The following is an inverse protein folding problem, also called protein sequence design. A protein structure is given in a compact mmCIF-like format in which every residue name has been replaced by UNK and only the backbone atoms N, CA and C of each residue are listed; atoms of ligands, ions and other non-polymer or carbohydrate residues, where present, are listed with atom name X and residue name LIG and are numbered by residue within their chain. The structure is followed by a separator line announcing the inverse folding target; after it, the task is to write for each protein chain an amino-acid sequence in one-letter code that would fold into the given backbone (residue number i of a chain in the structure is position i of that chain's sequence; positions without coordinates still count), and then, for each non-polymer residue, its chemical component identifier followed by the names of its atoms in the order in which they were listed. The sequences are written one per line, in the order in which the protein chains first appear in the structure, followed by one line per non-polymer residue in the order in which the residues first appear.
data_IF_158544935039
#
_entry.id   IF_158544935039
#
_cell.length_a   1.000
_cell.length_b   1.000
_cell.length_c   1.000
_cell.angle_alpha   90.00
_cell.angle_beta   90.00
_cell.angle_gamma   90.00
#
_symmetry.space_group_name_H-M   'P 1'
#
loop_
_entity.id
_entity.type
_entity.pdbx_description
1 polymer ?
#
# COMPACT_ATOMS: atom_id res chain seq x y z
N UNK A 1 30.11 70.58 -13.07
CA UNK A 1 31.53 69.22 -13.19
C UNK A 1 31.65 68.22 -13.41
N UNK A 2 32.20 68.10 -14.20
CA UNK A 2 32.12 66.89 -14.31
C UNK A 2 31.98 65.25 -14.27
N UNK A 3 31.18 64.43 -15.23
CA UNK A 3 30.84 63.45 -15.71
C UNK A 3 31.97 62.38 -14.46
N UNK A 4 31.25 61.04 -13.86
CA UNK A 4 32.11 60.22 -14.55
C UNK A 4 30.95 58.68 -14.01
N UNK A 5 30.63 57.70 -14.99
CA UNK A 5 29.90 56.72 -15.52
C UNK A 5 30.52 55.43 -14.95
N UNK A 6 29.64 55.10 -14.32
CA UNK A 6 30.21 53.49 -13.76
C UNK A 6 29.60 52.19 -14.36
N UNK A 7 29.65 51.72 -14.87
CA UNK A 7 28.97 50.76 -15.84
C UNK A 7 28.38 49.01 -14.87
N UNK A 8 27.51 48.69 -15.00
CA UNK A 8 26.98 47.31 -13.73
C UNK A 8 27.85 46.43 -14.77
N UNK A 9 28.17 45.48 -14.26
CA UNK A 9 28.76 44.18 -14.95
C UNK A 9 27.91 42.87 -14.67
N UNK A 10 27.83 41.82 -16.11
CA UNK A 10 26.77 41.22 -15.70
C UNK A 10 26.37 39.75 -15.37
N UNK A 11 25.07 39.87 -15.46
CA UNK A 11 24.11 38.51 -15.15
C UNK A 11 24.56 37.06 -15.94
N UNK A 12 24.77 36.12 -15.21
CA UNK A 12 25.04 34.76 -15.65
C UNK A 12 24.07 34.36 -16.18
N UNK A 13 23.91 33.76 -17.44
CA UNK A 13 23.17 33.30 -18.44
C UNK A 13 23.02 31.34 -18.01
N UNK A 14 21.87 30.70 -17.50
CA UNK A 14 21.31 30.01 -17.98
C UNK A 14 21.18 29.05 -18.80
N UNK A 15 22.17 28.43 -18.91
CA UNK A 15 21.87 27.15 -20.74
C UNK A 15 21.02 26.51 -20.21
N UNK A 16 20.46 26.37 -22.14
CA UNK A 16 18.82 25.48 -21.97
C UNK A 16 19.47 24.37 -22.84
N UNK A 17 19.20 23.39 -22.58
CA UNK A 17 19.88 21.87 -22.98
C UNK A 17 19.17 21.86 -24.37
N UNK A 18 19.88 21.39 -25.45
CA UNK A 18 19.66 21.44 -26.91
C UNK A 18 19.46 20.19 -27.02
N UNK A 19 18.01 20.04 -28.05
CA UNK A 19 17.77 18.55 -28.84
C UNK A 19 18.82 18.10 -29.84
N UNK A 20 19.33 17.48 -29.06
CA UNK A 20 20.12 16.46 -30.07
C UNK A 20 21.07 15.04 -29.17
N UNK A 21 20.92 13.96 -28.46
CA UNK A 21 21.63 13.06 -28.29
C UNK A 21 20.34 11.87 -28.58
N UNK A 22 20.04 10.93 -29.00
CA UNK A 22 19.59 9.87 -29.34
C UNK A 22 20.06 9.19 -30.25
N UNK A 23 20.27 7.51 -29.97
CA UNK A 23 20.75 6.52 -30.75
C UNK A 23 22.84 6.65 -30.49
N UNK A 24 23.13 5.86 -29.62
CA UNK A 24 24.52 4.70 -29.98
C UNK A 24 25.05 4.48 -28.70
N UNK A 25 25.19 3.66 -28.01
CA UNK A 25 25.07 2.09 -28.37
C UNK A 25 26.61 1.99 -27.50
N UNK A 26 26.55 0.69 -26.97
CA UNK A 26 27.35 -0.34 -26.46
C UNK A 26 27.48 -0.88 -25.10
N UNK A 27 27.20 -2.45 -24.92
CA UNK A 27 27.30 -3.10 -24.15
C UNK A 27 28.40 -2.66 -22.81
N UNK A 28 28.55 -2.61 -22.01
CA UNK A 28 30.07 -3.15 -21.27
C UNK A 28 29.57 -4.23 -20.08
N UNK A 29 29.15 -5.18 -20.43
CA UNK A 29 29.31 -6.14 -19.51
C UNK A 29 30.58 -6.33 -18.54
N UNK A 30 30.56 -5.41 -17.37
CA UNK A 30 31.56 -5.16 -16.05
C UNK A 30 30.92 -6.87 -15.21
N UNK A 31 31.30 -8.07 -15.23
CA UNK A 31 31.06 -8.72 -14.55
C UNK A 31 31.97 -8.20 -12.96
N UNK A 32 30.75 -8.09 -12.31
CA UNK A 32 30.25 -8.52 -10.61
C UNK A 32 30.85 -9.85 -10.76
N UNK A 33 31.94 -10.07 -10.11
CA UNK A 33 32.48 -10.92 -8.95
C UNK A 33 31.40 -11.07 -8.02
N UNK A 34 30.54 -11.97 -8.12
CA UNK A 34 29.58 -12.53 -7.01
C UNK A 34 30.48 -12.86 -6.11
N UNK A 35 31.22 -11.76 -4.61
CA UNK A 35 31.39 -12.78 -3.32
C UNK A 35 29.76 -13.42 -3.10
N UNK A 36 30.02 -14.81 -2.89
CA UNK A 36 29.37 -15.39 -2.07
C UNK A 36 28.88 -14.59 -0.99
N UNK A 37 27.57 -14.48 -1.22
CA UNK A 37 26.65 -14.42 -0.16
C UNK A 37 26.50 -15.35 0.68
N UNK A 38 27.47 -15.66 1.92
CA UNK A 38 27.35 -16.42 2.94
C UNK A 38 25.88 -16.26 3.44
N UNK A 39 24.82 -16.54 3.16
CA UNK A 39 23.61 -16.60 4.00
C UNK A 39 24.20 -17.50 5.29
N UNK A 40 23.76 -16.05 5.95
CA UNK A 40 24.01 -16.70 7.77
C UNK A 40 22.71 -17.30 8.11
N UNK A 41 22.93 -18.84 8.08
CA UNK A 41 22.15 -19.60 8.51
C UNK A 41 21.63 -19.52 10.32
N UNK A 42 20.66 -18.75 9.96
CA UNK A 42 20.16 -17.69 11.20
C UNK A 42 19.86 -19.30 12.31
N UNK A 43 20.36 -19.07 13.50
CA UNK A 43 19.60 -20.64 14.41
C UNK A 43 18.74 -20.43 14.32
N UNK A 44 18.25 -22.11 13.99
CA UNK A 44 16.86 -22.46 13.85
C UNK A 44 15.59 -21.96 14.73
N UNK A 45 15.80 -20.90 15.25
CA UNK A 45 14.90 -20.27 16.48
C UNK A 45 14.60 -18.73 15.83
N UNK A 46 13.02 -18.60 15.47
CA UNK A 46 12.83 -17.60 14.69
C UNK A 46 12.47 -16.47 15.63
N UNK A 47 12.29 -16.81 16.39
CA UNK A 47 12.58 -16.13 18.19
C UNK A 47 13.31 -15.17 18.57
N UNK A 48 14.61 -15.81 18.23
CA UNK A 48 15.66 -15.42 18.87
C UNK A 48 15.96 -14.06 17.96
N UNK A 49 15.97 -13.18 18.56
CA UNK A 49 15.68 -12.05 18.57
C UNK A 49 17.13 -11.11 17.25
N UNK A 50 18.15 -12.12 18.09
CA UNK A 50 19.59 -11.59 17.49
C UNK A 50 20.08 -12.19 16.05
N UNK A 51 18.96 -12.90 15.84
CA UNK A 51 18.96 -13.79 14.21
C UNK A 51 18.15 -12.53 13.38
N UNK A 52 17.81 -11.22 13.82
CA UNK A 52 17.53 -10.60 13.03
C UNK A 52 19.09 -9.41 12.73
N UNK A 53 18.62 -8.37 12.02
CA UNK A 53 19.86 -7.09 11.75
C UNK A 53 19.00 -6.00 10.69
N UNK A 54 19.35 -5.28 11.38
CA UNK A 54 18.86 -3.65 10.83
C UNK A 54 19.70 -3.95 9.15
N UNK A 55 18.79 -3.53 8.16
CA UNK A 55 19.35 -3.65 6.64
C UNK A 55 17.94 -2.60 5.59
N UNK A 56 18.61 -2.32 4.81
CA UNK A 56 17.50 -1.41 3.89
C UNK A 56 17.02 -0.09 4.39
N UNK A 57 17.40 0.33 5.00
CA UNK A 57 17.50 1.74 5.70
C UNK A 57 16.49 1.71 7.05
N UNK A 58 15.85 0.39 7.51
CA UNK A 58 15.40 0.28 8.76
C UNK A 58 16.26 0.11 9.76
N UNK A 59 16.09 0.38 10.85
CA UNK A 59 16.82 0.82 12.18
C UNK A 59 15.96 0.23 13.18
N UNK A 60 16.49 -0.97 13.81
CA UNK A 60 15.13 -1.05 14.75
C UNK A 60 15.43 -0.28 16.12
N UNK A 61 14.30 -0.14 16.51
CA UNK A 61 13.49 0.75 17.48
C UNK A 61 14.43 -0.06 18.93
N UNK A 62 14.96 0.34 19.89
CA UNK A 62 14.84 0.09 21.79
C UNK A 62 14.02 -0.90 21.80
N UNK A 63 14.02 -2.16 22.05
CA UNK A 63 13.45 -3.03 22.76
C UNK A 63 12.70 -4.00 21.19
N UNK A 64 12.60 -3.57 20.30
CA UNK A 64 12.49 -4.39 18.98
C UNK A 64 13.54 -5.04 18.30
N UNK A 65 12.99 -6.64 17.76
CA UNK A 65 12.12 -6.90 17.57
C UNK A 65 11.32 -7.47 18.71
N UNK A 66 10.45 -8.17 18.35
CA UNK A 66 9.37 -8.50 19.67
C UNK A 66 8.50 -9.33 19.23
N UNK A 67 9.09 -10.77 19.85
CA UNK A 67 8.16 -12.05 19.25
C UNK A 67 6.76 -11.94 20.30
N UNK A 68 5.49 -11.92 19.61
CA UNK A 68 4.32 -12.37 20.09
C UNK A 68 3.96 -14.14 20.86
N UNK A 69 2.73 -13.83 21.58
CA UNK A 69 2.30 -15.27 21.97
C UNK A 69 2.33 -16.32 21.09
N UNK A 70 1.70 -15.77 19.91
CA UNK A 70 1.83 -16.80 18.99
C UNK A 70 3.15 -17.00 18.48
N UNK A 71 3.78 -18.08 18.76
CA UNK A 71 5.06 -18.73 18.10
C UNK A 71 5.04 -18.48 16.59
N UNK A 72 5.27 -18.19 15.69
CA UNK A 72 5.42 -17.71 14.84
C UNK A 72 5.41 -16.14 13.55
N UNK A 73 4.94 -15.51 14.71
CA UNK A 73 4.75 -14.35 14.28
C UNK A 73 5.49 -13.15 15.38
N UNK A 74 6.37 -12.19 15.04
CA UNK A 74 7.74 -11.31 15.25
C UNK A 74 6.56 -9.65 14.89
N UNK A 75 7.35 -8.98 15.81
CA UNK A 75 7.20 -7.59 15.50
C UNK A 75 8.19 -6.76 15.45
N UNK A 76 8.15 -5.84 14.03
CA UNK A 76 9.05 -5.11 14.51
C UNK A 76 9.36 -3.99 14.63
N UNK A 77 9.76 -3.06 14.68
CA UNK A 77 10.15 -1.54 14.69
C UNK A 77 11.12 -0.52 14.48
N UNK A 78 10.78 0.12 13.54
CA UNK A 78 12.07 0.83 12.77
C UNK A 78 11.67 2.30 13.27
N UNK A 79 13.37 2.81 12.58
CA UNK A 79 13.56 4.00 12.35
C UNK A 79 13.90 4.16 10.60
N UNK A 80 13.49 4.96 10.26
CA UNK A 80 13.39 5.54 8.60
C UNK A 80 13.03 6.28 8.41
N UNK A 81 14.52 7.12 7.14
CA UNK A 81 14.08 8.21 6.51
C UNK A 81 12.73 8.51 5.57
N UNK A 82 12.07 7.37 5.32
CA UNK A 82 11.04 7.40 4.36
C UNK A 82 9.41 7.66 5.03
N UNK A 83 9.69 7.44 6.87
CA UNK A 83 8.61 7.78 6.93
C UNK A 83 9.00 7.97 8.34
N UNK A 84 8.67 9.49 8.66
CA UNK A 84 9.01 10.23 10.19
C UNK A 84 8.14 10.72 10.54
N UNK A 85 7.00 10.34 10.24
CA UNK A 85 5.64 10.47 11.01
C UNK A 85 5.60 9.98 12.28
N UNK A 86 5.43 8.48 12.43
CA UNK A 86 6.11 7.72 13.62
C UNK A 86 6.81 6.62 12.79
N UNK A 87 7.71 5.91 14.55
CA UNK A 87 8.45 4.47 13.94
C UNK A 87 7.81 3.54 13.33
N UNK A 88 7.63 3.34 12.10
CA UNK A 88 6.43 2.45 11.67
C UNK A 88 6.77 0.93 12.16
N UNK A 89 6.25 0.24 12.05
CA UNK A 89 5.64 -1.28 12.42
C UNK A 89 5.25 -1.79 11.30
N UNK A 90 5.68 -3.27 11.71
CA UNK A 90 5.18 -4.33 10.73
C UNK A 90 5.43 -5.65 11.53
N UNK A 91 4.44 -6.80 11.29
CA UNK A 91 4.36 -7.62 11.66
C UNK A 91 5.18 -9.14 10.10
N UNK A 92 5.73 -10.12 11.22
CA UNK A 92 5.76 -11.37 10.33
C UNK A 92 5.32 -12.60 10.89
N UNK A 93 4.48 -12.99 9.77
CA UNK A 93 4.14 -14.86 10.50
C UNK A 93 4.74 -15.62 9.69
N UNK A 94 5.29 -16.44 10.25
CA UNK A 94 5.80 -17.70 9.58
C UNK A 94 4.86 -18.88 9.45
N UNK A 95 4.83 -20.07 8.39
CA UNK A 95 4.63 -21.35 8.87
C UNK A 95 4.44 -21.86 9.45
N UNK A 96 3.64 -23.03 10.16
CA UNK A 96 3.55 -23.99 11.08
C UNK A 96 5.40 -24.86 10.21
N UNK A 97 5.48 -25.05 8.90
CA UNK A 97 6.58 -25.72 8.68
C UNK A 97 7.61 -25.17 8.70
N UNK A 98 7.73 -24.10 8.98
CA UNK A 98 9.23 -22.95 9.20
C UNK A 98 10.27 -23.52 9.71
N UNK A 99 10.06 -24.51 10.94
CA UNK A 99 11.01 -24.70 11.97
C UNK A 99 11.61 -25.91 11.73
N UNK A 100 10.66 -26.99 10.87
CA UNK A 100 11.04 -28.06 10.51
C UNK A 100 11.66 -28.48 9.33
N UNK A 101 11.70 -27.00 8.40
CA UNK A 101 12.20 -27.36 7.07
C UNK A 101 13.20 -26.36 7.03
N UNK A 102 14.27 -26.60 7.41
CA UNK A 102 15.05 -25.31 7.15
C UNK A 102 15.59 -24.73 5.84
N UNK A 103 15.66 -25.81 4.92
CA UNK A 103 16.16 -25.61 3.58
C UNK A 103 15.33 -24.96 2.34
N UNK A 104 13.90 -25.26 3.11
CA UNK A 104 13.45 -24.51 1.92
C UNK A 104 13.05 -23.08 1.58
N UNK A 105 12.79 -21.99 0.79
CA UNK A 105 12.45 -20.76 0.65
C UNK A 105 10.79 -21.08 0.83
N UNK A 106 9.95 -20.13 1.28
CA UNK A 106 8.86 -19.86 1.34
C UNK A 106 8.19 -18.71 0.70
N UNK A 107 6.79 -18.28 -0.16
CA UNK A 107 6.27 -17.30 -0.79
C UNK A 107 6.09 -16.72 0.52
N UNK A 108 5.85 -15.07 0.09
CA UNK A 108 5.55 -13.97 0.68
C UNK A 108 3.94 -13.25 -0.19
N UNK A 109 3.23 -13.36 1.25
CA UNK A 109 2.20 -12.74 0.92
C UNK A 109 2.16 -11.31 2.22
N UNK A 110 1.66 -9.90 1.26
CA UNK A 110 1.92 -8.47 1.96
C UNK A 110 0.72 -8.47 2.21
N UNK A 111 0.14 -8.23 3.49
CA UNK A 111 -1.17 -8.30 3.79
C UNK A 111 -1.62 -6.75 4.40
N UNK A 112 -2.04 -6.15 3.53
CA UNK A 112 -2.40 -4.67 3.59
C UNK A 112 -3.90 -4.19 4.44
N UNK A 113 -3.69 -3.44 6.12
CA UNK A 113 -4.92 -3.18 6.96
C UNK A 113 -5.53 -1.73 5.86
N UNK A 114 -6.89 -1.64 6.28
CA UNK A 114 -7.90 -0.99 5.84
C UNK A 114 -7.41 0.80 7.01
N UNK A 115 -8.30 1.94 6.55
CA UNK A 115 -7.62 3.42 6.83
C UNK A 115 -8.18 2.80 8.38
N UNK A 116 -7.80 4.08 9.64
CA UNK A 116 -7.64 3.34 10.88
C UNK A 116 -6.95 2.02 11.71
N UNK A 117 -6.74 1.48 10.51
CA UNK A 117 -6.12 0.14 10.88
C UNK A 117 -4.40 0.25 11.27
N UNK A 118 -3.79 -0.79 11.54
CA UNK A 118 -2.19 -0.87 11.59
C UNK A 118 -1.34 -2.05 11.31
N UNK A 119 -0.44 -2.45 11.89
CA UNK A 119 0.06 -3.74 11.06
C UNK A 119 -0.31 -5.13 11.93
N UNK A 120 -1.26 -4.94 13.30
CA UNK A 120 -1.71 -5.85 14.14
C UNK A 120 -3.79 -6.33 14.00
N UNK A 121 -3.92 -5.20 12.29
CA UNK A 121 -5.27 -5.38 12.49
C UNK A 121 -5.56 -7.06 12.05
N UNK A 122 -4.96 -7.56 10.68
CA UNK A 122 -5.39 -8.69 10.13
C UNK A 122 -5.55 -10.17 11.42
N UNK A 123 -4.15 -9.71 12.72
CA UNK A 123 -4.28 -10.32 13.87
C UNK A 123 -4.95 -10.05 15.14
N UNK A 124 -5.93 -9.12 15.14
CA UNK A 124 -6.40 -8.53 16.44
C UNK A 124 -8.02 -7.90 16.05
N UNK A 125 -8.07 -7.53 14.91
CA UNK A 125 -9.05 -7.15 14.22
C UNK A 125 -8.96 -5.64 14.17
N UNK A 126 -10.32 -5.10 13.80
CA UNK A 126 -10.32 -3.57 13.68
C UNK A 126 -9.86 -2.62 15.22
N UNK A 127 -9.67 -1.80 15.41
CA UNK A 127 -9.26 -1.10 16.01
C UNK A 127 -10.40 0.06 16.37
N UNK A 128 -11.85 0.23 17.55
CA UNK A 128 -12.40 1.10 17.55
C UNK A 128 -14.24 0.69 17.92
N UNK A 129 -14.93 1.58 17.88
CA UNK A 129 -15.98 1.65 17.98
C UNK A 129 -16.94 0.27 16.96
N UNK A 130 -17.70 -0.30 17.52
CA UNK A 130 -18.14 -1.80 16.46
C UNK A 130 -16.90 -2.79 15.80
N UNK A 131 -16.01 -2.96 16.96
CA UNK A 131 -14.86 -4.21 16.77
C UNK A 131 -15.81 -5.07 17.47
N UNK A 132 -16.31 -6.35 16.93
CA UNK A 132 -16.73 -7.57 17.48
C UNK A 132 -16.00 -8.56 16.82
N UNK A 133 -15.30 -8.59 16.27
CA UNK A 133 -14.05 -9.51 15.46
C UNK A 133 -12.87 -9.66 15.48
N UNK A 134 -12.06 -10.58 16.36
CA UNK A 134 -10.75 -10.38 16.29
C UNK A 134 -10.20 -11.09 15.09
N UNK A 135 -8.89 -10.93 14.27
CA UNK A 135 -8.06 -11.08 13.67
C UNK A 135 -7.76 -12.62 13.67
N UNK A 136 -7.78 -13.50 12.77
CA UNK A 136 -7.57 -14.40 12.51
C UNK A 136 -6.95 -15.53 11.81
N UNK A 137 -6.09 -14.21 10.77
CA UNK A 137 -5.24 -14.41 9.73
C UNK A 137 -4.01 -15.81 10.48
N UNK A 138 -3.89 -15.67 11.52
CA UNK A 138 -2.26 -16.31 12.00
C UNK A 138 -2.78 -17.78 12.43
N UNK A 139 -4.69 -17.83 12.27
CA UNK A 139 -4.75 -19.36 12.68
C UNK A 139 -5.14 -19.90 10.92
N UNK A 140 -5.60 -18.48 10.05
CA UNK A 140 -5.82 -19.43 8.90
C UNK A 140 -4.52 -19.47 7.67
N UNK A 141 -3.68 -19.30 8.26
CA UNK A 141 -2.45 -19.44 7.25
C UNK A 141 -1.51 -20.00 7.75
N UNK A 142 -1.83 -20.84 9.34
CA UNK A 142 -1.19 -21.81 9.68
C UNK A 142 -0.44 -22.99 9.25
N UNK A 143 -1.52 -23.39 8.06
CA UNK A 143 -1.01 -24.73 7.77
C UNK A 143 -0.86 -24.28 6.04
N UNK A 144 -0.47 -23.14 5.77
CA UNK A 144 -0.42 -22.54 4.09
C UNK A 144 0.96 -22.46 4.53
N UNK A 145 2.17 -22.68 3.43
CA UNK A 145 3.57 -22.38 3.48
C UNK A 145 3.65 -21.03 3.16
N UNK A 146 3.53 -20.16 4.16
CA UNK A 146 3.58 -18.77 3.45
C UNK A 146 3.80 -17.83 4.11
N UNK A 147 5.03 -17.11 4.03
CA UNK A 147 5.18 -16.20 5.08
C UNK A 147 4.63 -15.06 4.65
N UNK A 148 3.98 -14.44 5.91
CA UNK A 148 2.88 -13.26 6.10
C UNK A 148 3.73 -11.92 6.56
N UNK A 149 3.55 -10.88 5.56
CA UNK A 149 4.52 -9.85 6.09
C UNK A 149 2.80 -8.55 6.26
N UNK A 150 2.84 -8.15 7.15
CA UNK A 150 1.60 -7.08 8.08
C UNK A 150 1.91 -5.98 8.01
N UNK A 151 2.31 -4.78 6.77
CA UNK A 151 3.28 -3.37 7.39
C UNK A 151 1.99 -2.90 8.06
N UNK A 152 3.03 -1.35 8.82
CA UNK A 152 1.92 -0.30 8.91
C UNK A 152 1.75 0.51 7.72
N UNK A 153 0.62 1.05 6.88
CA UNK A 153 0.48 1.58 5.72
C UNK A 153 -0.03 3.40 6.31
N UNK A 154 0.16 3.76 7.49
CA UNK A 154 -0.08 5.41 7.59
C UNK A 154 -1.32 5.70 7.40
N UNK A 155 -1.57 6.22 8.20
CA UNK A 155 -3.09 7.43 8.79
C UNK A 155 -3.30 7.34 6.90
N UNK A 156 -4.64 6.56 6.73
CA UNK A 156 -4.86 7.08 5.27
C UNK A 156 -4.06 7.82 4.19
N UNK A 157 -2.96 7.11 4.16
CA UNK A 157 -2.06 7.30 3.19
C UNK A 157 -2.30 6.80 1.31
N UNK A 158 -3.43 5.63 1.70
CA UNK A 158 -3.42 4.94 0.25
C UNK A 158 -2.35 4.25 0.08
N UNK A 159 -1.46 3.53 0.46
CA UNK A 159 0.10 3.07 0.41
C UNK A 159 0.78 3.98 -0.62
N UNK A 160 0.51 5.14 -0.58
CA UNK A 160 1.48 6.06 -1.67
C UNK A 160 2.53 6.94 -0.99
N UNK A 161 2.82 7.56 -1.68
CA UNK A 161 4.22 8.25 -1.41
C UNK A 161 3.26 9.40 -0.89
N UNK A 162 4.31 10.77 -0.31
CA UNK A 162 3.17 12.03 0.07
C UNK A 162 3.74 12.69 -0.77
N UNK A 163 3.47 13.09 -2.07
CA UNK A 163 3.88 14.19 -2.82
C UNK A 163 4.31 15.54 -1.98
N UNK A 164 3.33 15.78 -1.15
CA UNK A 164 4.33 17.10 0.35
C UNK A 164 3.91 16.59 1.60
N UNK A 165 4.98 16.28 2.24
CA UNK A 165 5.00 16.12 3.46
C UNK A 165 5.29 17.94 4.44
N UNK A 166 4.63 17.54 5.25
CA UNK A 166 4.36 18.66 6.50
C UNK A 166 6.38 18.63 6.71
N UNK A 167 7.02 19.61 7.72
CA UNK A 167 8.71 19.22 7.93
C UNK A 167 8.92 17.94 8.78
N UNK A 168 9.33 17.67 8.92
CA UNK A 168 9.53 16.36 9.65
C UNK A 168 8.76 15.57 9.66
N UNK A 169 7.33 15.49 8.68
CA UNK A 169 6.58 13.91 8.38
C UNK A 169 6.32 13.53 6.95
N UNK A 170 7.88 13.03 7.14
CA UNK A 170 7.87 12.22 5.53
C UNK A 170 6.80 11.40 5.98
N UNK A 171 6.42 10.66 4.52
CA UNK A 171 5.31 9.51 4.96
C UNK A 171 5.07 8.56 3.26
N UNK A 172 6.65 8.41 3.34
CA UNK A 172 6.42 7.63 1.76
C UNK A 172 6.56 6.50 1.89
N UNK A 173 5.03 5.43 1.89
CA UNK A 173 4.41 4.25 2.64
C UNK A 173 4.96 3.31 1.28
N UNK A 174 4.90 3.60 0.45
CA UNK A 174 5.15 2.97 -1.25
C UNK A 174 6.49 2.58 -0.99
N UNK A 175 7.68 3.43 -0.77
CA UNK A 175 8.79 3.13 -0.62
C UNK A 175 9.04 2.89 0.54
N UNK A 176 8.30 3.08 1.77
CA UNK A 176 8.69 1.86 2.95
C UNK A 176 8.53 0.44 2.64
N UNK A 177 7.25 0.19 2.20
CA UNK A 177 6.84 -1.12 1.57
C UNK A 177 7.60 -1.88 0.88
N UNK A 178 8.33 -1.20 -0.33
CA UNK A 178 8.84 -1.80 -1.18
C UNK A 178 10.14 -1.74 -1.31
N UNK A 179 10.98 -1.05 -1.30
CA UNK A 179 12.16 -0.55 -1.04
C UNK A 179 13.00 -1.05 0.06
N UNK A 180 11.91 -1.00 1.21
CA UNK A 180 12.66 -1.24 2.45
C UNK A 180 12.14 -2.53 3.05
N UNK A 181 10.67 -3.07 3.66
CA UNK A 181 10.24 -3.42 3.99
C UNK A 181 10.16 -4.90 3.82
N UNK A 182 9.71 -5.36 2.18
CA UNK A 182 10.42 -6.43 1.40
C UNK A 182 11.78 -7.02 1.27
N UNK A 183 12.52 -6.47 0.66
CA UNK A 183 14.20 -6.38 0.83
C UNK A 183 14.13 -6.79 2.49
N UNK A 184 14.11 -6.25 3.32
CA UNK A 184 14.08 -6.59 4.94
C UNK A 184 13.67 -8.22 5.09
N UNK A 185 12.37 -8.30 4.60
CA UNK A 185 11.87 -9.76 5.04
C UNK A 185 12.94 -11.06 3.80
N UNK A 186 13.44 -10.34 2.80
CA UNK A 186 13.71 -11.06 2.37
C UNK A 186 15.13 -11.77 2.53
N UNK A 187 15.87 -10.45 3.47
CA UNK A 187 17.28 -10.80 3.70
C UNK A 187 17.38 -11.69 5.17
N UNK A 188 16.18 -11.19 6.06
CA UNK A 188 15.70 -11.70 7.52
C UNK A 188 15.18 -12.97 7.85
N UNK A 189 14.42 -13.45 6.62
CA UNK A 189 13.60 -14.88 6.48
C UNK A 189 14.38 -15.11 5.16
N UNK A 190 14.15 -16.85 5.08
CA UNK A 190 13.91 -17.67 3.99
C UNK A 190 12.88 -17.98 3.30
N UNK A 191 13.03 -16.52 2.28
CA UNK A 191 11.57 -16.51 1.18
C UNK A 191 12.04 -16.70 -0.03
N UNK A 192 11.40 -16.71 -1.05
CA UNK A 192 11.54 -16.87 -2.42
C UNK A 192 10.86 -15.12 -3.15
N UNK A 193 11.69 -14.26 -3.12
CA UNK A 193 10.99 -13.20 -3.85
C UNK A 193 11.03 -13.25 -5.14
N UNK A 194 10.90 -14.19 -5.57
CA UNK A 194 9.97 -14.87 -7.31
C UNK A 194 8.23 -15.25 -7.09
N UNK A 195 7.88 -15.40 -6.03
CA UNK A 195 6.73 -15.87 -5.46
C UNK A 195 5.87 -15.15 -4.38
N UNK A 196 5.31 -13.73 -4.93
CA UNK A 196 4.65 -13.08 -3.54
C UNK A 196 3.01 -13.13 -4.67
N UNK A 197 2.74 -12.30 -3.34
CA UNK A 197 1.01 -12.33 -3.65
C UNK A 197 0.88 -10.63 -2.63
N UNK A 198 -0.22 -9.77 -3.23
CA UNK A 198 -0.54 -8.96 -2.12
C UNK A 198 -1.76 -8.69 -2.20
N UNK A 199 -2.46 -8.57 -0.82
CA UNK A 199 -4.30 -8.52 -0.34
C UNK A 199 -4.06 -7.57 0.49
N UNK A 200 -5.70 -7.22 0.50
CA UNK A 200 -6.20 -5.89 1.57
C UNK A 200 -7.36 -5.64 1.73
N UNK A 201 -7.42 -4.74 2.89
CA UNK A 201 -9.25 -4.79 3.24
C UNK A 201 -9.30 -3.12 2.76
N UNK A 202 -9.77 -1.93 1.99
CA UNK A 202 -10.63 -0.57 2.08
C UNK A 202 -9.41 -0.09 1.38
N UNK A 203 -8.93 0.37 2.34
CA UNK A 203 -7.68 1.09 1.79
C UNK A 203 -6.19 0.49 1.40
N UNK A 204 -6.70 -1.12 2.08
CA UNK A 204 -5.24 -1.88 1.40
C UNK A 204 -5.85 -2.76 0.53
N UNK A 205 -7.15 -2.69 0.04
CA UNK A 205 -7.37 -3.58 -1.15
C UNK A 205 -6.86 -2.40 -1.95
N UNK A 206 -7.38 -1.05 -2.10
CA UNK A 206 -6.70 -0.30 -3.21
C UNK A 206 -5.23 -0.08 -3.11
N UNK A 207 -4.89 -0.33 -2.05
CA UNK A 207 -3.45 -0.83 -1.94
C UNK A 207 -2.30 -2.19 -2.72
N UNK A 208 -3.32 -3.05 -2.79
CA UNK A 208 -3.40 -4.38 -3.40
C UNK A 208 -3.18 -4.01 -4.88
N UNK A 209 -4.06 -3.49 -5.21
CA UNK A 209 -4.05 -3.14 -6.87
C UNK A 209 -2.91 -2.55 -7.19
N UNK A 210 -2.82 -1.27 -6.58
CA UNK A 210 -2.08 -0.24 -6.84
C UNK A 210 -0.74 -0.60 -6.75
N UNK A 211 -0.25 -0.65 -5.85
CA UNK A 211 1.15 -1.15 -5.97
C UNK A 211 1.36 -2.60 -6.78
N UNK A 212 0.43 -3.87 -7.04
CA UNK A 212 0.15 -4.93 -7.81
C UNK A 212 0.14 -3.90 -9.58
N UNK A 213 -0.50 -3.70 -9.61
CA UNK A 213 -0.14 -3.14 -11.08
C UNK A 213 1.68 -2.51 -10.95
N UNK A 214 1.69 -1.40 -10.17
CA UNK A 214 2.98 -0.50 -9.81
C UNK A 214 4.05 -1.52 -10.36
N UNK A 215 4.06 -2.42 -9.53
CA UNK A 215 4.92 -3.73 -9.26
C UNK A 215 4.49 -4.74 -9.86
N UNK A 216 4.08 -4.75 -10.87
CA UNK A 216 3.09 -6.04 -11.61
C UNK A 216 4.49 -7.02 -11.51
N UNK A 217 6.03 -7.31 -11.88
CA UNK A 217 7.25 -8.43 -12.13
C UNK A 217 6.93 -8.87 -10.82
N UNK A 218 6.66 -8.21 -9.26
CA UNK A 218 6.88 -8.53 -8.05
C UNK A 218 5.86 -9.93 -7.87
N UNK A 219 4.09 -9.53 -7.84
CA UNK A 219 2.97 -10.09 -7.56
C UNK A 219 2.38 -11.06 -8.48
N UNK A 220 2.63 -12.43 -8.25
CA UNK A 220 1.88 -13.27 -8.70
C UNK A 220 -0.17 -13.40 -8.71
N UNK A 221 -0.51 -13.11 -7.78
CA UNK A 221 -1.67 -12.78 -7.27
C UNK A 221 -1.77 -11.50 -6.68
N UNK A 222 -2.98 -10.80 -6.38
CA UNK A 222 -3.50 -9.79 -6.16
C UNK A 222 -5.05 -9.89 -5.88
N UNK A 223 -4.92 -9.48 -4.56
CA UNK A 223 -6.60 -9.66 -3.88
C UNK A 223 -7.09 -8.66 -3.24
N UNK A 224 -8.15 -8.04 -3.88
CA UNK A 224 -8.53 -6.55 -3.32
C UNK A 224 -10.27 -6.66 -2.37
N UNK A 225 -9.79 -6.63 -0.93
CA UNK A 225 -10.95 -6.42 -0.35
C UNK A 225 -12.36 -5.65 -0.23
N UNK A 226 -13.34 -5.24 -0.76
CA UNK A 226 -13.72 -3.77 -0.86
C UNK A 226 -12.75 -2.43 -1.17
N UNK A 227 -11.86 -2.76 -2.11
CA UNK A 227 -10.65 -1.73 -2.35
C UNK A 227 -11.24 -1.33 -3.92
N UNK A 228 -11.30 0.04 -3.67
CA UNK A 228 -11.70 0.82 -5.18
C UNK A 228 -10.81 0.94 -6.18
N UNK A 229 -10.94 0.76 -7.54
CA UNK A 229 -10.34 0.51 -8.55
C UNK A 229 -10.56 1.55 -9.81
N UNK A 230 -11.13 2.88 -9.20
CA UNK A 230 -11.04 3.75 -10.09
C UNK A 230 -11.12 4.74 -9.44
N UNK A 231 -10.19 6.36 -9.32
CA UNK A 231 -10.07 7.19 -9.04
C UNK A 231 -10.46 8.31 -9.64
N UNK A 232 -10.79 8.62 -11.13
CA UNK A 232 -10.81 9.52 -12.01
C UNK A 232 -11.72 10.34 -11.76
N UNK A 233 -11.70 12.00 -11.94
CA UNK A 233 -12.68 12.93 -11.42
C UNK A 233 -13.70 12.73 -12.53
N UNK A 234 -13.66 11.90 -13.57
CA UNK A 234 -14.58 12.43 -14.36
C UNK A 234 -15.87 11.41 -14.29
N UNK A 235 -15.73 10.42 -13.53
CA UNK A 235 -16.90 9.53 -13.07
C UNK A 235 -17.27 9.40 -11.84
N UNK A 236 -18.05 9.84 -11.18
CA UNK A 236 -18.99 10.06 -10.15
C UNK A 236 -18.27 9.56 -8.70
N UNK A 237 -17.95 8.05 -9.19
CA UNK A 237 -17.84 6.91 -8.05
C UNK A 237 -15.86 7.31 -7.56
N UNK A 238 -15.47 7.68 -9.00
CA UNK A 238 -13.74 7.50 -8.70
C UNK A 238 -13.31 8.97 -8.42
N UNK A 239 -14.53 10.16 -8.45
CA UNK A 239 -14.48 11.58 -8.26
C UNK A 239 -14.37 11.57 -6.58
N UNK A 240 -15.38 11.15 -5.95
CA UNK A 240 -15.92 10.85 -5.00
C UNK A 240 -14.32 10.22 -3.95
N UNK A 241 -14.28 8.89 -4.93
CA UNK A 241 -12.80 8.64 -4.41
C UNK A 241 -11.38 8.92 -4.07
N UNK A 242 -11.28 9.91 -5.03
CA UNK A 242 -10.48 10.52 -5.36
C UNK A 242 -10.15 12.08 -4.36
N UNK A 243 -11.44 12.29 -3.83
CA UNK A 243 -11.80 13.27 -2.70
C UNK A 243 -11.36 12.36 -1.48
N UNK A 244 -11.92 10.94 -0.87
CA UNK A 244 -11.26 10.58 0.26
C UNK A 244 -10.00 9.98 -0.03
N UNK A 245 -9.08 10.08 -1.02
CA UNK A 245 -7.67 10.04 -1.15
C UNK A 245 -7.11 11.09 -0.11
N UNK A 246 -7.58 12.51 -1.06
CA UNK A 246 -6.84 13.44 -0.58
C UNK A 246 -7.43 13.97 0.59
N UNK A 247 -8.39 13.80 1.22
CA UNK A 247 -8.65 13.99 2.37
C UNK A 247 -8.09 12.90 3.64
N UNK A 248 -7.91 11.82 3.22
CA UNK A 248 -7.66 10.44 4.22
C UNK A 248 -6.69 10.69 5.17
N UNK A 249 -5.27 11.61 5.11
CA UNK A 249 -4.51 12.19 5.81
C UNK A 249 -4.88 12.53 7.21
N UNK A 250 -5.87 13.91 6.44
CA UNK A 250 -6.38 14.78 7.52
C UNK A 250 -7.87 13.67 8.43
N UNK A 251 -8.52 13.36 7.94
CA UNK A 251 -9.45 12.48 8.95
C UNK A 251 -8.50 11.53 10.07
N UNK A 252 -7.65 11.22 9.51
CA UNK A 252 -6.97 10.53 10.63
C UNK A 252 -6.04 11.79 12.15
N UNK A 253 -6.20 12.94 11.48
CA UNK A 253 -5.57 13.92 12.61
C UNK A 253 -6.43 13.79 14.15
N UNK A 254 -7.57 13.10 13.86
CA UNK A 254 -8.16 13.39 14.98
C UNK A 254 -7.64 11.90 16.17
N UNK A 255 -7.30 11.15 15.40
CA UNK A 255 -6.43 9.71 15.77
C UNK A 255 -4.80 9.45 16.34
N UNK A 256 -4.66 10.62 15.52
CA UNK A 256 -3.05 10.84 15.24
C UNK A 256 -2.25 12.43 15.21
N UNK A 257 -3.08 13.03 16.55
CA UNK A 257 -3.07 14.33 15.76
C UNK A 257 -1.65 15.26 15.63
N UNK A 258 -0.11 14.17 15.75
CA UNK A 258 0.98 14.53 15.61
C UNK A 258 1.79 14.16 14.51
N UNK A 259 1.16 12.80 13.88
CA UNK A 259 1.75 12.45 12.97
C UNK A 259 1.38 12.53 11.68
N UNK A 260 0.05 12.60 11.52
CA UNK A 260 -0.91 13.13 10.62
C UNK A 260 -0.76 14.14 9.70
N UNK A 261 -0.51 14.09 8.15
CA UNK A 261 -0.04 14.84 7.74
C UNK A 261 -1.52 15.93 6.64
N UNK A 262 -1.81 16.93 6.33
CA UNK A 262 -2.55 17.44 5.80
C UNK A 262 -3.58 16.99 4.62
N UNK A 263 -4.50 17.53 4.50
CA UNK A 263 -5.04 17.09 3.10
C UNK A 263 -4.22 17.84 1.76
N UNK A 264 -4.44 16.33 1.28
CA UNK A 264 -3.17 16.75 -0.83
C UNK A 264 -2.19 16.08 -0.17
N UNK A 265 -1.46 15.56 0.83
CA UNK A 265 0.10 15.39 1.13
C UNK A 265 0.49 13.92 0.01
N UNK A 266 -0.68 13.60 -0.05
CA UNK A 266 -0.67 12.36 -0.99
C UNK A 266 -0.13 12.77 -2.44
N UNK A 267 -1.60 13.32 -3.45
CA UNK A 267 -1.30 13.28 -4.72
C UNK A 267 -1.26 15.21 -4.74
N UNK A 268 -0.92 16.01 -3.89
CA UNK A 268 -0.82 17.09 -3.98
C UNK A 268 -2.59 17.80 -3.38
N UNK A 269 -2.33 19.66 -3.56
CA UNK A 269 -3.11 19.94 -3.00
C UNK A 269 -4.67 20.55 -4.24
N UNK A 270 -3.89 20.62 -5.56
CA UNK A 270 -4.52 19.60 -6.54
C UNK A 270 -4.59 18.22 -7.22
N UNK A 271 -5.84 17.57 -7.13
CA UNK A 271 -5.48 15.98 -7.37
C UNK A 271 -4.45 16.23 -8.60
N UNK A 272 -3.12 16.15 -8.78
CA UNK A 272 -2.48 16.18 -9.71
C UNK A 272 -2.87 14.88 -10.30
N UNK A 273 -3.71 14.90 -12.06
CA UNK A 273 -3.97 14.02 -12.23
C UNK A 273 -2.73 13.08 -13.01
N UNK A 274 -1.49 13.14 -13.35
CA UNK A 274 -0.46 12.24 -13.88
C UNK A 274 -0.08 11.31 -12.81
N UNK A 275 -0.10 12.28 -11.09
CA UNK A 275 0.11 10.90 -10.23
C UNK A 275 -0.92 9.93 -9.30
N UNK A 276 -2.22 10.66 -9.85
CA UNK A 276 -3.04 9.99 -9.26
C UNK A 276 -3.25 9.08 -10.39
N UNK A 277 -3.38 8.86 -12.32
CA UNK A 277 -2.80 7.99 -12.73
C UNK A 277 -1.88 6.54 -12.92
N UNK A 278 -0.74 7.28 -12.05
CA UNK A 278 0.33 6.11 -11.88
C UNK A 278 -0.25 5.06 -10.61
N UNK A 279 -1.27 5.71 -9.90
CA UNK A 279 -1.73 5.22 -8.85
C UNK A 279 -3.04 3.86 -9.27
N UNK A 280 -4.01 4.28 -10.16
CA UNK A 280 -5.17 4.09 -10.76
C UNK A 280 -5.51 2.86 -11.40
N UNK A 281 -5.89 1.77 -10.59
CA UNK A 281 -6.13 0.29 -11.25
C UNK A 281 -6.58 0.88 -12.32
N UNK A 282 -7.48 0.78 -12.98
CA UNK A 282 -7.89 1.16 -14.54
C UNK A 282 -7.92 1.44 -14.87
N UNK A 283 -6.80 2.33 -14.77
CA UNK A 283 -5.88 3.42 -16.32
C UNK A 283 -4.55 2.49 -16.67
N UNK A 284 -4.43 1.24 -15.42
CA UNK A 284 -3.29 0.80 -15.81
C UNK A 284 -3.61 -0.89 -16.04
N UNK A 285 -5.14 -0.98 -16.66
CA UNK A 285 -5.22 -2.41 -17.17
C UNK A 285 -4.47 -3.43 -17.49
N UNK A 286 -3.82 -3.51 -18.25
CA UNK A 286 -2.76 -4.45 -18.95
C UNK A 286 -2.46 -4.85 -18.25
N UNK A 287 -1.60 -4.36 -17.06
CA UNK A 287 -0.71 -4.81 -15.75
C UNK A 287 -1.24 -5.73 -14.96
N UNK A 288 -2.00 -6.20 -15.13
CA UNK A 288 -2.80 -7.29 -14.57
C UNK A 288 -2.76 -8.97 -15.06
N UNK A 289 -2.48 -8.40 -16.27
CA UNK A 289 -2.39 -9.87 -17.18
C UNK A 289 -1.35 -10.77 -16.42
N UNK A 290 -1.62 -11.81 -16.92
CA UNK A 290 -0.90 -12.68 -16.51
C UNK A 290 -0.92 -13.48 -14.94
N UNK A 291 -1.83 -12.42 -13.61
CA UNK A 291 -1.84 -12.30 -12.40
C UNK A 291 -2.94 -13.00 -12.01
N UNK A 292 -3.16 -13.84 -10.70
CA UNK A 292 -4.44 -14.69 -9.85
C UNK A 292 -5.01 -13.00 -9.84
N UNK A 293 -6.36 -12.34 -10.10
CA UNK A 293 -6.91 -11.50 -9.67
C UNK A 293 -7.72 -11.87 -8.81
N UNK A 294 -8.15 -11.58 -7.59
CA UNK A 294 -9.81 -12.05 -6.57
C UNK A 294 -10.49 -10.25 -6.85
N UNK A 295 -11.58 -10.02 -6.62
CA UNK A 295 -12.32 -8.91 -6.42
C UNK A 295 -13.59 -9.31 -5.43
N UNK A 296 -13.31 -8.36 -4.52
CA UNK A 296 -14.50 -8.92 -3.54
C UNK A 296 -15.04 -7.82 -2.78
N UNK A 297 -16.80 -7.48 -2.82
CA UNK A 297 -17.02 -6.61 -2.12
C UNK A 297 -18.70 -7.33 -1.71
N UNK A 298 -18.62 -6.16 -0.50
CA UNK A 298 -20.28 -6.02 -0.29
C UNK A 298 -21.02 -4.81 -1.31
N UNK A 299 -22.30 -5.11 -1.14
CA UNK A 299 -23.51 -4.27 -1.53
C UNK A 299 -24.18 -2.94 -0.57
N UNK A 300 -23.70 -3.19 0.39
CA UNK A 300 -23.87 -2.23 1.72
C UNK A 300 -23.18 -0.90 1.23
N UNK A 301 -23.40 0.22 1.94
CA UNK A 301 -23.07 1.57 2.03
C UNK A 301 -21.50 2.04 2.01
N UNK A 302 -20.35 2.25 1.82
CA UNK A 302 -19.39 2.07 1.65
C UNK A 302 -18.87 3.46 2.98
N UNK A 303 -19.69 4.62 2.94
CA UNK A 303 -19.31 5.96 4.31
C UNK A 303 -20.59 6.42 3.92
N UNK A 304 -21.40 7.07 5.12
CA UNK A 304 -22.22 7.86 5.10
C UNK A 304 -20.71 9.35 5.08
N UNK A 305 -21.13 9.46 3.40
CA UNK A 305 -20.29 11.14 3.21
C UNK A 305 -20.47 12.53 4.47
N UNK A 306 -21.67 12.14 4.47
CA UNK A 306 -22.28 13.59 5.48
C UNK A 306 -21.64 13.29 6.69
N UNK A 307 -21.67 12.00 7.17
CA UNK A 307 -21.69 11.81 8.72
C UNK A 307 -19.48 11.47 8.67
N UNK A 308 -18.74 11.69 7.48
CA UNK A 308 -17.49 11.72 7.64
C UNK A 308 -17.25 13.11 7.13
N UNK A 309 -17.90 13.99 7.01
CA UNK A 309 -17.87 15.64 6.92
C UNK A 309 -18.24 16.34 7.95
N UNK A 310 -18.69 15.75 8.95
CA UNK A 310 -19.54 16.31 9.87
C UNK A 310 -18.59 16.69 10.86
N UNK A 311 -18.20 17.85 11.59
CA UNK A 311 -17.06 18.22 12.03
C UNK A 311 -16.21 19.32 11.60
N UNK A 312 -15.77 18.70 9.95
CA UNK A 312 -15.09 19.59 9.35
C UNK A 312 -15.66 20.85 8.48
N UNK A 313 -16.22 21.79 9.19
CA UNK A 313 -16.95 22.81 8.17
C UNK A 313 -16.42 24.14 7.60
N UNK A 314 -15.05 23.98 7.66
CA UNK A 314 -14.54 24.42 6.67
C UNK A 314 -14.08 23.70 5.39
N UNK A 315 -13.76 22.34 5.50
CA UNK A 315 -13.61 21.70 4.62
C UNK A 315 -14.39 20.97 3.64
N UNK A 316 -15.75 21.12 3.80
CA UNK A 316 -16.94 21.30 3.32
C UNK A 316 -17.21 22.84 2.39
N UNK A 317 -16.84 23.43 2.66
CA UNK A 317 -16.12 24.98 2.12
C UNK A 317 -15.51 24.75 1.06
N UNK A 318 -14.18 24.40 1.19
CA UNK A 318 -13.15 24.15 -0.02
C UNK A 318 -13.36 22.96 -0.60
N UNK A 319 -14.03 21.94 -0.16
CA UNK A 319 -15.08 20.88 -1.48
C UNK A 319 -16.19 21.94 -2.38
N UNK A 320 -16.87 22.55 -1.70
CA UNK A 320 -18.04 23.39 -2.14
C UNK A 320 -17.68 23.81 -3.51
N UNK A 321 -16.22 24.68 -3.47
CA UNK A 321 -15.11 25.72 -4.24
C UNK A 321 -14.56 24.85 -5.26
N UNK A 322 -14.09 23.56 -4.92
CA UNK A 322 -13.69 22.33 -5.63
C UNK A 322 -15.01 21.60 -6.29
N UNK A 323 -15.58 21.93 -6.02
CA UNK A 323 -16.91 20.75 -6.68
C UNK A 323 -17.91 21.98 -7.79
N UNK A 324 -17.21 22.81 -8.14
CA UNK A 324 -18.29 23.93 -9.08
C UNK A 324 -18.33 22.91 -10.33
N UNK A 325 -17.85 21.76 -10.50
CA UNK A 325 -17.88 20.27 -11.48
C UNK A 325 -18.63 19.29 -11.37
N UNK A 326 -19.21 18.77 -10.04
CA UNK A 326 -20.01 17.70 -9.85
C UNK A 326 -21.22 17.86 -8.99
N UNK A 327 -22.40 17.74 -9.85
CA UNK A 327 -23.72 18.36 -9.35
C UNK A 327 -24.38 17.65 -8.21
N UNK A 328 -24.93 18.23 -7.69
CA UNK A 328 -25.63 18.34 -6.22
C UNK A 328 -26.60 17.19 -5.82
N UNK A 329 -25.94 16.01 -6.19
CA UNK A 329 -27.20 15.38 -6.12
C UNK A 329 -26.44 13.70 -6.17
N UNK A 330 -25.19 13.92 -4.97
CA UNK A 330 -24.66 12.37 -5.12
C UNK A 330 -25.17 11.97 -3.37
N UNK A 331 -26.60 11.10 -3.81
CA UNK A 331 -26.95 9.87 -2.71
C UNK A 331 -25.67 8.19 -2.80
N UNK A 332 -25.98 7.91 -1.69
CA UNK A 332 -24.56 6.85 -0.74
C UNK A 332 -25.48 5.58 -1.79
N UNK A 333 -25.52 5.99 -3.11
CA UNK A 333 -25.69 4.24 -3.71
C UNK A 333 -24.30 3.86 -4.59
N UNK A 334 -23.68 4.81 -4.93
CA UNK A 334 -22.57 4.51 -6.12
C UNK A 334 -21.34 4.23 -5.88
N UNK A 335 -21.20 3.08 -4.86
CA UNK A 335 -19.72 2.88 -4.54
C UNK A 335 -19.30 1.30 -5.01
N UNK A 336 -20.23 0.77 -5.04
CA UNK A 336 -20.40 -1.03 -6.24
C UNK A 336 -20.56 -1.00 -7.10
N UNK A 337 -20.91 0.39 -8.24
CA UNK A 337 -20.32 0.61 -9.70
C UNK A 337 -18.91 0.65 -9.93
N UNK A 338 -17.54 1.03 -9.10
CA UNK A 338 -16.76 1.09 -9.40
C UNK A 338 -16.17 0.00 -9.53
N UNK A 339 -15.89 -1.17 -8.63
CA UNK A 339 -15.09 -2.29 -8.82
C UNK A 339 -15.86 -3.26 -9.85
N UNK A 340 -17.19 -2.88 -10.06
CA UNK A 340 -17.61 -3.64 -11.28
C UNK A 340 -17.28 -3.28 -12.66
N UNK A 341 -17.49 -1.99 -12.50
CA UNK A 341 -16.65 -1.35 -14.00
C UNK A 341 -15.05 -1.73 -14.25
N UNK A 342 -14.14 -2.18 -13.35
CA UNK A 342 -13.18 -2.33 -13.46
C UNK A 342 -13.24 -4.37 -13.78
N UNK A 343 -13.75 -4.94 -13.18
CA UNK A 343 -14.58 -6.36 -13.48
C UNK A 343 -14.87 -6.23 -15.03
N UNK A 344 -15.48 -5.40 -15.08
CA UNK A 344 -16.06 -5.28 -16.42
C UNK A 344 -14.87 -4.83 -17.45
N UNK A 345 -14.00 -4.15 -17.07
CA UNK A 345 -13.32 -3.67 -18.34
C UNK A 345 -11.80 -4.96 -18.40
N UNK A 346 -11.90 -5.92 -16.97
CA UNK A 346 -10.99 -6.81 -17.27
C UNK A 346 -11.45 -7.68 -18.07
N UNK A 347 -12.51 -8.25 -18.16
CA UNK A 347 -13.35 -9.52 -18.66
C UNK A 347 -12.90 -8.48 -20.67
N UNK A 348 -13.59 -7.29 -20.37
CA UNK A 348 -13.28 -6.83 -21.87
C UNK A 348 -11.73 -6.69 -22.64
N UNK A 349 -10.84 -6.69 -21.68
CA UNK A 349 -9.30 -6.71 -21.94
C UNK A 349 -8.72 -8.08 -21.84
N UNK A 350 -9.81 -9.20 -21.74
CA UNK A 350 -9.22 -11.22 -22.02
C UNK A 350 -8.55 -11.07 -20.50
N UNK A 351 -8.41 -10.63 -19.52
CA UNK A 351 -7.89 -10.59 -18.39
C UNK A 351 -8.43 -11.33 -17.47
N UNK A 352 -7.87 -12.38 -16.91
CA UNK A 352 -8.60 -13.40 -16.04
C UNK A 352 -8.48 -12.73 -14.55
N UNK A 353 -9.23 -13.11 -13.89
CA UNK A 353 -10.13 -12.60 -13.07
C UNK A 353 -11.31 -13.03 -12.12
N UNK A 354 -11.24 -13.35 -10.84
CA UNK A 354 -12.54 -13.75 -10.36
C UNK A 354 -13.46 -12.29 -9.21
N UNK A 355 -14.17 -11.90 -9.96
CA UNK A 355 -14.89 -10.97 -9.32
C UNK A 355 -16.06 -11.65 -8.45
N UNK A 356 -16.21 -10.95 -7.54
CA UNK A 356 -17.72 -11.59 -6.15
C UNK A 356 -17.98 -10.28 -5.47
N UNK A 357 -19.70 -10.25 -5.78
CA UNK A 357 -20.16 -9.06 -4.79
C UNK A 357 -21.10 -9.88 -3.65
N UNK A 358 -21.06 -9.69 -2.84
CA UNK A 358 -21.88 -10.33 -1.53
C UNK A 358 -23.00 -9.74 -0.80
N UNK A 359 -24.18 -9.57 -1.51
CA UNK A 359 -25.49 -9.27 -1.35
C UNK A 359 -25.74 -9.86 0.39
N UNK A 360 -26.38 -8.21 1.34
CA UNK A 360 -26.68 -8.03 2.41
C UNK A 360 -25.70 -7.86 2.96
N UNK A 361 -24.17 -7.54 2.88
CA UNK A 361 -22.87 -7.66 3.37
C UNK A 361 -22.48 -5.87 3.34
N UNK A 362 -21.95 -5.56 4.57
CA UNK A 362 -21.44 -3.88 4.78
C UNK A 362 -19.97 -3.99 4.77
N UNK A 363 -19.60 -2.99 4.85
CA UNK A 363 -18.08 -2.46 4.59
C UNK A 363 -17.26 -3.03 5.42
N UNK A 364 -17.30 -4.00 6.56
CA UNK A 364 -17.36 -4.90 7.36
C UNK A 364 -16.05 -5.25 7.95
N UNK A 365 -14.70 -5.64 8.99
CA UNK A 365 -14.03 -6.48 8.75
C UNK A 365 -14.48 -7.90 8.78
N UNK A 366 -15.53 -8.77 9.59
CA UNK A 366 -15.91 -9.95 9.46
C UNK A 366 -15.91 -10.38 7.85
N UNK A 367 -16.68 -9.53 7.00
CA UNK A 367 -16.18 -9.74 5.44
C UNK A 367 -15.19 -9.78 4.60
N UNK A 368 -14.30 -9.09 5.08
CA UNK A 368 -12.83 -9.18 4.38
C UNK A 368 -12.38 -10.18 5.06
N UNK A 369 -12.32 -10.82 6.24
CA UNK A 369 -11.86 -12.20 6.85
C UNK A 369 -12.26 -13.40 6.03
N UNK A 370 -13.91 -13.52 5.82
CA UNK A 370 -14.42 -14.28 5.39
C UNK A 370 -13.97 -14.65 3.73
N UNK A 371 -13.72 -13.10 2.79
CA UNK A 371 -13.04 -13.52 1.80
C UNK A 371 -11.57 -14.02 1.29
N UNK A 372 -10.72 -13.13 2.07
CA UNK A 372 -9.39 -13.67 2.64
C UNK A 372 -9.27 -15.18 2.85
N UNK A 373 -10.13 -15.93 3.74
CA UNK A 373 -10.54 -17.46 3.86
C UNK A 373 -10.51 -18.07 2.08
N UNK A 374 -12.17 -17.45 1.67
CA UNK A 374 -11.99 -17.98 0.53
C UNK A 374 -10.75 -17.61 -0.81
N UNK A 375 -10.27 -16.81 -0.57
CA UNK A 375 -9.37 -16.61 -1.63
C UNK A 375 -8.34 -17.36 -1.31
N UNK A 376 -7.72 -17.50 -0.27
CA UNK A 376 -6.51 -18.11 0.32
C UNK A 376 -6.17 -19.40 -0.27
N UNK A 377 -6.92 -20.28 -0.52
CA UNK A 377 -6.46 -21.50 -1.55
C UNK A 377 -5.94 -20.88 -2.92
N UNK A 378 -6.81 -20.42 -3.51
CA UNK A 378 -6.45 -19.58 -5.08
C UNK A 378 -5.07 -18.68 -4.94
N UNK A 379 -4.49 -18.04 -3.68
CA UNK A 379 -3.30 -17.39 -3.49
C UNK A 379 -2.52 -18.39 -3.66
N UNK A 380 -2.90 -19.21 -2.70
CA UNK A 380 -1.12 -20.29 -2.92
C UNK A 380 -1.21 -21.21 -3.66
N UNK A 381 -2.37 -21.68 -4.90
CA UNK A 381 -2.34 -21.92 -6.04
C UNK A 381 -1.14 -21.20 -7.09
N UNK A 382 -1.26 -19.56 -7.28
CA UNK A 382 -0.42 -19.13 -7.82
C UNK A 382 0.55 -18.83 -7.56
N UNK A 383 0.84 -18.87 -5.86
CA UNK A 383 2.22 -18.62 -5.51
C UNK A 383 3.31 -19.74 -5.98
N UNK A 384 2.28 -20.88 -6.08
CA UNK A 384 3.10 -22.75 -6.86
C UNK A 384 3.41 -22.43 -7.95
N UNK A 385 2.84 -21.70 -9.33
CA UNK A 385 2.73 -21.89 -10.34
C UNK A 385 3.64 -21.08 -10.93
#
# INVERSE_FOLDING_TARGET
MTLSAVTPERASRVARPSRRALLAGTAAATGLLAAPVTAHASTNDPFDASNYHSCHGLDFVDGFPVPIPDWRSVDFRVNTEKVQTFPPSFRVTLPTSYRDSPDRNYPVLLLLHGRGGNFTQWTQGETGEGSGNGGDVISRTADQDVIVVMPDGGAGSFYSNAYHAAPGRRADWETFLIDQVLPFVHENFRTDPSRMAVAGDSMGGWGALSLGQKYQDLFRSISAYSGLADCRPDTLDGGLFSLVIWIGPALEAKRYPFTANGPGSIWGNDLDPDIASTYNPIENLERYRGKRLFLRNGDGNWIDFAEALKGHGDLYEQLRDKQKTIGQDVVEGDVSPNLERFADALTDAGIEHDHKMLKGRTHEFGLWQENFAEDLPGIMKALEA
#
